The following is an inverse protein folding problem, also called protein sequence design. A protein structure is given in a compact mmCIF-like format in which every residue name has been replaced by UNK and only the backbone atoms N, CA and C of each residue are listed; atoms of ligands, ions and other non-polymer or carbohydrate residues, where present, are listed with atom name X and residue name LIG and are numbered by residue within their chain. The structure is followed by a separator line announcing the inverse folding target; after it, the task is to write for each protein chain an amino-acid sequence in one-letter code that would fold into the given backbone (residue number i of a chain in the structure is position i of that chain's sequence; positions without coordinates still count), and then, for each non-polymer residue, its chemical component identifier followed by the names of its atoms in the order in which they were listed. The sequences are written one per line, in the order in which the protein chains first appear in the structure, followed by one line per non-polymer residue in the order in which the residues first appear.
data_IF_349224626580
#
_entry.id   IF_349224626580
#
_cell.length_a   1.000
_cell.length_b   1.000
_cell.length_c   1.000
_cell.angle_alpha   90.00
_cell.angle_beta   90.00
_cell.angle_gamma   90.00
#
_symmetry.space_group_name_H-M   'P 1'
#
loop_
_entity.id
_entity.type
_entity.pdbx_description
1 polymer ?
#
# COMPACT_ATOMS: atom_id res chain seq x y z
N UNK A 1 -2.13 6.84 -31.43
CA UNK A 1 -2.25 6.45 -30.09
C UNK A 1 -3.54 6.14 -29.94
N UNK A 2 -3.71 4.92 -29.33
CA UNK A 2 -4.86 4.33 -29.42
C UNK A 2 -6.09 5.14 -28.66
N UNK A 3 -7.20 5.35 -29.01
CA UNK A 3 -7.80 6.46 -28.69
C UNK A 3 -8.97 5.70 -27.21
N UNK A 4 -8.64 4.80 -27.20
CA UNK A 4 -9.87 3.97 -26.45
C UNK A 4 -8.87 3.66 -24.97
N UNK A 5 -10.06 3.98 -23.91
CA UNK A 5 -8.80 3.98 -22.80
C UNK A 5 -8.48 2.15 -22.30
N UNK A 6 -9.25 1.76 -22.56
CA UNK A 6 -8.56 -0.21 -22.69
C UNK A 6 -7.44 -0.49 -23.73
N UNK A 7 -7.62 0.30 -24.68
CA UNK A 7 -6.45 -0.67 -25.62
C UNK A 7 -5.17 -0.09 -24.71
N UNK A 8 -5.48 1.45 -24.54
CA UNK A 8 -4.03 2.74 -23.84
C UNK A 8 -3.86 1.38 -22.47
N UNK A 9 -4.84 1.11 -21.49
CA UNK A 9 -3.87 0.16 -20.03
C UNK A 9 -3.21 -1.02 -20.70
N UNK A 10 -3.79 -2.06 -22.12
CA UNK A 10 -3.36 -2.80 -22.05
C UNK A 10 -1.98 -2.74 -22.89
N UNK A 11 -1.82 -1.68 -23.04
CA UNK A 11 -0.39 -1.33 -24.58
C UNK A 11 1.02 -0.67 -23.29
N UNK A 12 0.04 -0.22 -22.36
CA UNK A 12 0.64 0.46 -21.05
C UNK A 12 1.24 -0.62 -20.28
N UNK A 13 0.60 -1.90 -19.84
CA UNK A 13 0.82 -2.98 -18.95
C UNK A 13 1.80 -4.13 -19.98
N UNK A 14 1.48 -4.41 -21.12
CA UNK A 14 2.28 -5.63 -21.78
C UNK A 14 3.37 -4.95 -22.58
N UNK A 15 3.36 -3.85 -22.58
CA UNK A 15 4.52 -2.85 -23.34
C UNK A 15 5.48 -1.92 -22.83
N UNK A 16 5.12 -0.70 -22.55
CA UNK A 16 5.30 0.22 -21.55
C UNK A 16 6.38 -0.24 -19.98
N UNK A 17 5.55 -0.92 -19.82
CA UNK A 17 6.16 -1.39 -18.47
C UNK A 17 7.09 -2.36 -18.36
N UNK A 18 7.19 -3.65 -19.68
CA UNK A 18 7.88 -4.41 -19.88
C UNK A 18 9.55 -3.67 -20.31
N UNK A 19 9.29 -2.44 -21.29
CA UNK A 19 10.00 -1.64 -21.82
C UNK A 19 10.93 -1.04 -20.81
N UNK A 20 10.22 -0.64 -19.84
CA UNK A 20 10.94 0.50 -19.16
C UNK A 20 12.00 -0.73 -17.77
N UNK A 21 11.14 -1.33 -17.61
CA UNK A 21 12.23 -2.61 -17.10
C UNK A 21 13.15 -2.62 -17.58
N UNK A 22 13.34 -3.26 -18.56
CA UNK A 22 14.65 -3.61 -19.60
C UNK A 22 15.29 -2.62 -19.65
N UNK A 23 15.09 -1.37 -20.15
CA UNK A 23 15.93 0.04 -20.39
C UNK A 23 16.58 0.63 -19.09
N UNK A 24 15.94 0.39 -18.25
CA UNK A 24 16.51 0.95 -16.61
C UNK A 24 16.95 0.40 -15.67
N UNK A 25 16.77 -1.42 -15.74
CA UNK A 25 17.47 -2.12 -15.30
C UNK A 25 16.75 -2.54 -13.91
N UNK A 26 15.22 -1.49 -13.60
CA UNK A 26 14.84 -1.72 -12.64
C UNK A 26 14.46 -3.42 -12.22
N UNK A 27 15.02 -3.39 -11.01
CA UNK A 27 14.93 -4.46 -10.22
C UNK A 27 13.88 -4.59 -9.14
N UNK A 28 13.52 -3.28 -8.63
CA UNK A 28 12.14 -3.76 -7.46
C UNK A 28 11.31 -2.00 -7.95
N UNK A 29 10.11 -2.95 -7.78
CA UNK A 29 8.89 -2.50 -8.13
C UNK A 29 8.32 -1.93 -6.97
N UNK A 30 7.46 -0.50 -6.43
CA UNK A 30 7.17 0.04 -5.76
C UNK A 30 5.28 -0.75 -5.69
N UNK A 31 5.08 -1.55 -4.10
CA UNK A 31 3.91 -2.35 -4.35
C UNK A 31 3.58 -1.49 -3.02
N UNK A 32 1.91 -1.38 -3.06
CA UNK A 32 1.56 -0.37 -1.77
C UNK A 32 -0.34 -1.52 -1.54
N UNK A 33 -0.65 -1.19 -0.23
CA UNK A 33 -1.56 -2.06 0.00
C UNK A 33 -2.59 -0.67 0.92
N UNK A 34 -3.58 0.09 0.69
CA UNK A 34 -4.45 0.65 1.26
C UNK A 34 -5.04 -0.08 2.57
N UNK A 35 -5.39 0.59 3.92
CA UNK A 35 -6.48 -0.05 4.66
C UNK A 35 -6.96 1.08 5.13
N UNK A 36 -8.30 0.74 4.87
CA UNK A 36 -9.61 2.19 5.17
C UNK A 36 -9.98 1.78 6.76
N UNK A 37 -9.90 2.80 7.75
CA UNK A 37 -9.88 2.73 8.71
C UNK A 37 -11.12 3.46 9.49
N UNK A 38 -12.45 3.07 9.93
CA UNK A 38 -13.28 4.18 10.01
C UNK A 38 -13.85 4.39 11.40
N UNK A 39 -14.86 5.50 11.34
CA UNK A 39 -14.77 6.17 13.12
C UNK A 39 -13.73 6.19 13.74
N UNK A 40 -12.41 6.18 13.57
CA UNK A 40 -11.37 6.79 14.04
C UNK A 40 -10.48 7.68 14.17
N UNK A 41 -10.01 8.32 15.51
CA UNK A 41 -9.37 9.50 15.20
C UNK A 41 -8.21 8.97 14.89
N UNK A 42 -7.39 10.09 13.75
CA UNK A 42 -6.44 9.97 13.64
C UNK A 42 -5.47 10.20 14.52
N UNK A 43 -5.23 10.77 15.60
CA UNK A 43 -4.15 10.60 16.50
C UNK A 43 -4.65 9.25 17.48
N UNK A 44 -5.30 8.66 17.26
CA UNK A 44 -5.58 7.01 18.12
C UNK A 44 -4.85 6.18 16.88
N UNK A 45 -5.22 6.20 15.77
CA UNK A 45 -4.30 5.55 14.60
C UNK A 45 -2.81 6.00 14.79
N UNK A 46 -2.52 6.91 14.66
CA UNK A 46 -1.25 7.50 14.84
C UNK A 46 -0.53 6.75 15.97
N UNK A 47 -1.04 7.06 16.98
CA UNK A 47 -0.33 6.45 18.48
C UNK A 47 -0.28 4.90 18.19
N UNK A 48 -1.47 4.06 18.11
CA UNK A 48 -1.62 2.90 17.90
C UNK A 48 0.42 2.18 17.05
N UNK A 49 0.47 2.59 15.84
CA UNK A 49 1.46 2.02 14.69
C UNK A 49 2.22 3.14 14.32
N UNK A 50 2.36 3.99 14.90
CA UNK A 50 4.11 5.09 15.10
C UNK A 50 5.32 4.26 15.21
N UNK A 51 5.44 3.49 15.70
CA UNK A 51 6.76 2.43 16.39
C UNK A 51 6.89 1.65 15.00
N UNK A 52 5.74 1.37 14.43
CA UNK A 52 5.94 0.37 13.06
C UNK A 52 6.20 1.02 12.33
N UNK A 53 6.22 2.76 12.02
CA UNK A 53 6.60 3.41 11.12
C UNK A 53 8.28 3.55 11.27
N UNK A 54 8.79 3.69 12.54
CA UNK A 54 9.62 3.83 13.09
C UNK A 54 10.92 3.34 13.01
N UNK A 55 10.16 1.69 12.87
CA UNK A 55 11.13 0.68 13.16
C UNK A 55 11.21 0.19 11.93
N UNK A 56 10.52 0.38 10.59
CA UNK A 56 10.80 -0.54 9.47
C UNK A 56 11.15 0.66 8.01
N UNK A 57 12.22 0.13 7.60
CA UNK A 57 12.61 0.71 6.21
C UNK A 57 11.77 0.28 4.99
N UNK A 58 11.39 -1.10 4.76
CA UNK A 58 10.54 -1.64 3.90
C UNK A 58 10.05 -2.89 4.31
N UNK A 59 8.54 -2.94 4.69
CA UNK A 59 7.41 -2.03 4.21
C UNK A 59 7.72 -0.53 4.65
N UNK A 60 7.23 0.50 4.16
CA UNK A 60 6.88 1.87 4.69
C UNK A 60 5.69 1.50 5.13
N UNK A 61 4.90 2.89 6.29
CA UNK A 61 3.70 2.68 6.67
C UNK A 61 3.81 4.28 6.39
N UNK A 62 2.94 4.67 5.47
CA UNK A 62 2.13 6.04 5.62
C UNK A 62 0.46 6.14 5.89
N UNK A 63 0.27 7.21 6.95
CA UNK A 63 -1.00 7.55 7.36
C UNK A 63 -1.66 9.06 6.50
N UNK A 64 -2.66 9.18 5.98
CA UNK A 64 -3.46 9.45 5.65
C UNK A 64 -4.90 10.04 6.22
N UNK A 65 -4.96 11.05 7.37
CA UNK A 65 -6.51 11.16 7.85
C UNK A 65 -7.52 12.09 7.06
N UNK A 66 -8.52 11.55 6.82
CA UNK A 66 -9.33 12.47 6.73
C UNK A 66 -11.10 12.59 7.51
N UNK A 67 -11.41 13.39 7.24
CA UNK A 67 -12.91 13.59 8.24
C UNK A 67 -13.61 12.10 8.22
N UNK A 68 -13.68 11.45 9.27
CA UNK A 68 -14.57 10.41 9.69
C UNK A 68 -13.41 8.71 9.22
N UNK A 69 -12.66 8.93 8.12
CA UNK A 69 -12.12 8.11 7.53
C UNK A 69 -10.01 8.50 8.07
N UNK A 70 -9.57 6.93 8.38
CA UNK A 70 -7.86 7.11 8.22
C UNK A 70 -7.78 6.25 7.14
N UNK A 71 -7.03 7.02 6.52
CA UNK A 71 -6.69 5.61 5.20
C UNK A 71 -5.17 4.96 5.92
N UNK A 72 -4.50 3.89 5.70
CA UNK A 72 -3.33 3.03 6.08
C UNK A 72 -2.55 2.82 4.65
N UNK A 73 -1.41 3.49 4.40
CA UNK A 73 -0.99 2.79 3.20
C UNK A 73 0.31 1.99 3.50
N UNK A 74 0.46 1.04 3.26
CA UNK A 74 2.01 -0.17 3.61
C UNK A 74 2.50 -0.16 2.23
N UNK A 75 3.46 0.84 1.68
CA UNK A 75 4.31 0.49 0.79
C UNK A 75 5.44 -0.60 1.01
N UNK A 76 5.68 -1.51 -0.04
CA UNK A 76 6.74 -2.52 -0.10
C UNK A 76 7.67 -2.09 -1.23
N UNK A 77 8.71 -2.15 -1.51
CA UNK A 77 9.60 -2.25 -2.53
C UNK A 77 9.78 -3.85 -2.78
N UNK A 78 9.84 -4.50 -4.00
CA UNK A 78 9.96 -5.74 -4.09
C UNK A 78 10.15 -5.92 -5.78
N UNK A 79 10.68 -6.74 -6.33
CA UNK A 79 10.99 -7.45 -7.75
C UNK A 79 9.58 -7.93 -8.32
N UNK A 80 8.90 -8.06 -7.37
CA UNK A 80 7.64 -8.93 -7.73
C UNK A 80 6.11 -8.13 -6.55
N UNK A 81 4.80 -8.26 -7.42
CA UNK A 81 4.01 -7.91 -7.12
C UNK A 81 3.51 -9.16 -5.81
N UNK A 82 3.39 -10.50 -5.51
CA UNK A 82 4.00 -11.29 -5.25
C UNK A 82 4.51 -11.83 -4.39
N UNK A 83 6.24 -10.97 -4.14
CA UNK A 83 6.83 -10.55 -2.82
C UNK A 83 7.11 -9.60 -2.08
N UNK A 84 5.95 -8.70 -2.46
CA UNK A 84 5.65 -7.40 -1.91
C UNK A 84 4.29 -7.99 -1.05
N UNK A 85 3.48 -8.74 -1.42
CA UNK A 85 2.20 -9.09 -0.75
C UNK A 85 3.34 -10.04 0.41
N UNK A 86 3.77 -11.20 0.27
CA UNK A 86 4.47 -11.71 1.26
C UNK A 86 5.09 -11.10 2.12
N UNK A 87 5.55 -9.77 1.75
CA UNK A 87 6.47 -8.42 2.83
C UNK A 87 4.97 -7.92 3.66
N UNK A 88 4.17 -7.52 2.91
CA UNK A 88 2.90 -6.22 3.11
C UNK A 88 2.25 -7.08 4.27
N UNK A 89 2.00 -8.58 3.94
CA UNK A 89 0.94 -9.29 4.82
C UNK A 89 0.93 -9.56 6.49
N UNK A 90 2.59 -9.50 6.87
CA UNK A 90 2.76 -9.67 8.22
C UNK A 90 2.86 -8.02 8.89
N UNK A 91 2.82 -7.40 7.94
CA UNK A 91 2.72 -5.53 8.61
C UNK A 91 1.30 -5.31 8.60
N UNK A 92 0.42 -5.60 7.70
CA UNK A 92 -1.14 -5.52 7.45
C UNK A 92 -1.46 -6.24 8.77
N UNK A 93 -0.98 -7.24 8.88
CA UNK A 93 -1.80 -8.10 9.90
C UNK A 93 -1.61 -7.59 11.61
N UNK A 94 -0.46 -7.25 11.56
CA UNK A 94 -0.19 -6.59 12.97
C UNK A 94 -1.12 -4.85 12.98
N UNK A 95 -0.45 -4.53 12.07
CA UNK A 95 -1.56 -3.11 11.69
C UNK A 95 -3.25 -3.61 12.13
N UNK A 96 -4.10 -4.46 11.79
CA UNK A 96 -5.53 -4.81 12.03
C UNK A 96 -5.01 -5.14 13.59
N UNK A 97 -4.54 -5.87 14.22
CA UNK A 97 -4.41 -6.39 15.60
C UNK A 97 -4.74 -5.27 16.66
N UNK A 98 -3.29 -4.03 16.19
CA UNK A 98 -3.99 -3.20 16.84
C UNK A 98 -4.76 -1.77 16.80
N UNK A 99 -5.24 -2.44 15.25
CA UNK A 99 -6.50 -1.14 14.95
C UNK A 99 -7.30 -1.95 15.70
N UNK A 100 -7.72 -3.84 15.82
CA UNK A 100 -9.15 -3.55 16.47
C UNK A 100 -9.20 -3.28 17.89
N UNK A 101 -8.78 -2.97 18.60
CA UNK A 101 -9.41 -2.11 19.58
C UNK A 101 -9.60 -0.76 19.59
N UNK A 102 -9.68 -0.10 18.44
CA UNK A 102 -9.07 1.34 18.27
C UNK A 102 -10.33 1.82 17.06
N UNK A 103 -10.18 0.82 16.37
CA UNK A 103 -11.43 0.92 15.13
C UNK A 103 -12.50 0.18 14.84
N UNK A 104 -13.68 0.84 14.31
CA UNK A 104 -14.64 -0.17 14.54
C UNK A 104 -14.65 -1.31 13.01
N UNK A 105 -14.29 -0.46 12.06
CA UNK A 105 -14.28 -1.22 11.18
C UNK A 105 -13.08 -1.48 9.93
N UNK A 106 -12.45 -1.84 9.43
CA UNK A 106 -11.29 -1.87 8.87
C UNK A 106 -11.01 -2.15 7.43
N UNK A 107 -11.24 -1.29 6.01
CA UNK A 107 -11.41 -2.05 4.83
C UNK A 107 -10.41 -2.44 4.02
N UNK A 108 -10.33 -3.39 3.36
CA UNK A 108 -9.46 -2.80 2.61
C UNK A 108 -9.44 -2.20 1.30
N UNK A 109 -8.48 -1.30 0.58
CA UNK A 109 -8.60 -1.09 -0.80
C UNK A 109 -7.78 -1.47 -1.97
N UNK A 110 -8.40 -2.22 -2.78
CA UNK A 110 -8.19 -2.96 -4.03
C UNK A 110 -7.31 -2.09 -5.46
#
# INVERSE_FOLDING_TARGET
MPGVPHELQAMFEETVIPYLKRKYAVQETIHYRVLLARNVGESRVDQAICDLMETQSNPTIGLLASPGVVRIRITAKAPSLEQAQIMIAPVEKKVRQRLAGVADTIEVEQ
#
